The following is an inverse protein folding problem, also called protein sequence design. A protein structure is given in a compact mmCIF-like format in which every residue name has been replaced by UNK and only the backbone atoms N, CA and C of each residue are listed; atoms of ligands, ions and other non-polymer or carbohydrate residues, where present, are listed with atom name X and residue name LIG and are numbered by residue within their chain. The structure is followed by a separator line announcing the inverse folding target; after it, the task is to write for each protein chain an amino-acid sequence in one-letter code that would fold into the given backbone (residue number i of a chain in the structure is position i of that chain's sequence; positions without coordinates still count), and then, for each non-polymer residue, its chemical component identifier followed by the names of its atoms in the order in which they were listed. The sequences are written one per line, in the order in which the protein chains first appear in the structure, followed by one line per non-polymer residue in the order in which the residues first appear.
data_IF_557385561322
#
_entry.id   IF_557385561322
#
_cell.length_a   1.000
_cell.length_b   1.000
_cell.length_c   1.000
_cell.angle_alpha   90.00
_cell.angle_beta   90.00
_cell.angle_gamma   90.00
#
_symmetry.space_group_name_H-M   'P 1'
#
loop_
_entity.id
_entity.type
_entity.pdbx_description
1 polymer ?
#
# COMPACT_ATOMS: atom_id res chain seq x y z
N UNK A 1 28.84 -11.41 3.17
CA UNK A 1 27.81 -11.81 3.80
C UNK A 1 26.68 -11.13 2.42
N UNK A 2 26.19 -11.93 2.19
CA UNK A 2 24.46 -11.66 1.45
C UNK A 2 23.49 -11.11 2.25
N UNK A 3 23.07 -10.21 2.55
CA UNK A 3 21.57 -9.58 3.23
C UNK A 3 20.74 -8.99 1.70
N UNK A 4 19.52 -8.79 2.88
CA UNK A 4 18.58 -8.28 2.30
C UNK A 4 18.90 -6.91 2.32
N UNK A 5 18.33 -5.69 1.05
CA UNK A 5 18.71 -4.27 1.48
C UNK A 5 17.04 -3.66 1.16
N UNK A 6 17.02 -2.81 1.50
CA UNK A 6 16.29 -1.79 1.62
C UNK A 6 16.03 -1.60 0.85
N UNK A 7 14.38 -1.49 -0.37
CA UNK A 7 14.10 -0.90 -1.22
C UNK A 7 13.96 -1.98 -2.35
N UNK A 8 14.81 -2.69 -2.08
CA UNK A 8 15.11 -3.91 -3.26
C UNK A 8 13.88 -5.23 -3.44
N UNK A 9 13.59 -5.66 -4.18
CA UNK A 9 12.54 -6.73 -4.29
C UNK A 9 12.89 -7.83 -4.76
N UNK A 10 12.30 -9.10 -3.64
CA UNK A 10 12.93 -10.77 -3.70
C UNK A 10 11.41 -10.99 -3.71
N UNK A 11 12.09 -12.94 -3.92
CA UNK A 11 11.17 -13.87 -3.92
C UNK A 11 11.11 -14.29 -2.42
N UNK A 12 9.95 -14.75 -2.22
CA UNK A 12 9.72 -15.28 -0.15
C UNK A 12 8.93 -16.12 -1.01
N UNK A 13 8.96 -17.16 -0.51
CA UNK A 13 8.13 -18.27 -0.10
C UNK A 13 7.41 -18.18 1.19
N UNK A 14 5.80 -18.70 0.90
CA UNK A 14 4.85 -18.72 1.83
C UNK A 14 4.76 -20.32 2.41
N UNK A 15 5.82 -20.34 3.48
CA UNK A 15 5.70 -21.67 3.90
C UNK A 15 4.87 -22.33 5.21
N UNK A 16 4.24 -21.14 5.58
CA UNK A 16 3.16 -21.64 6.34
C UNK A 16 2.37 -20.70 6.81
N UNK A 17 1.36 -20.33 7.82
CA UNK A 17 0.31 -19.15 8.78
C UNK A 17 0.84 -19.56 10.31
N UNK A 18 0.88 -18.46 10.66
CA UNK A 18 0.88 -18.05 12.43
C UNK A 18 -0.61 -17.37 12.98
N UNK A 19 -1.49 -18.12 14.29
CA UNK A 19 -2.15 -17.25 14.88
C UNK A 19 -1.34 -16.76 15.94
N UNK A 20 -1.45 -15.57 16.38
CA UNK A 20 -0.90 -15.15 17.70
C UNK A 20 -1.80 -14.85 18.58
N UNK A 21 -2.33 -15.63 19.46
CA UNK A 21 -3.52 -15.19 20.22
C UNK A 21 -3.58 -13.90 20.91
N UNK A 22 -4.81 -13.51 20.79
CA UNK A 22 -5.69 -12.10 21.01
C UNK A 22 -5.16 -11.10 19.72
N UNK A 23 -4.10 -11.62 18.70
CA UNK A 23 -3.73 -10.69 17.56
C UNK A 23 -4.53 -11.16 16.28
N UNK A 24 -3.66 -11.13 15.26
CA UNK A 24 -3.66 -11.02 14.35
C UNK A 24 -3.35 -12.32 13.39
N UNK A 25 -3.31 -12.88 12.38
CA UNK A 25 -3.03 -13.90 11.52
C UNK A 25 -2.06 -13.36 10.87
N UNK A 26 -0.89 -14.13 10.55
CA UNK A 26 0.39 -13.85 9.75
C UNK A 26 0.68 -14.91 8.76
N UNK A 27 1.17 -14.86 7.47
CA UNK A 27 1.88 -15.73 6.86
C UNK A 27 3.18 -15.69 7.58
N UNK A 28 3.96 -16.80 7.22
CA UNK A 28 5.35 -17.13 7.33
C UNK A 28 6.32 -16.89 5.83
N UNK A 29 6.91 -16.21 5.54
CA UNK A 29 7.50 -15.96 4.58
C UNK A 29 8.97 -16.55 4.74
N UNK A 30 9.58 -17.28 3.88
CA UNK A 30 11.30 -17.75 4.25
C UNK A 30 11.95 -16.78 2.91
N UNK A 31 13.01 -16.07 3.10
CA UNK A 31 13.62 -15.73 2.44
C UNK A 31 14.84 -16.52 1.57
N UNK A 32 15.61 -16.02 0.65
CA UNK A 32 16.82 -16.50 0.08
C UNK A 32 17.70 -17.30 0.41
N UNK A 33 17.71 -16.85 2.14
CA UNK A 33 18.61 -17.09 3.16
C UNK A 33 17.93 -17.92 4.05
N UNK A 34 16.72 -18.74 4.06
CA UNK A 34 15.71 -19.44 4.59
C UNK A 34 15.56 -19.02 6.09
N UNK A 35 15.60 -17.49 6.07
CA UNK A 35 15.11 -16.56 6.95
C UNK A 35 13.26 -16.38 7.04
N UNK A 36 13.05 -16.67 8.17
CA UNK A 36 11.44 -16.70 8.39
C UNK A 36 10.95 -14.99 9.03
N UNK A 37 10.23 -14.21 7.96
CA UNK A 37 9.29 -12.96 7.90
C UNK A 37 7.76 -13.41 8.52
N UNK A 38 7.32 -12.24 8.82
CA UNK A 38 6.05 -12.22 9.23
C UNK A 38 5.00 -11.53 8.26
N UNK A 39 4.21 -11.91 7.96
CA UNK A 39 3.48 -11.09 6.95
C UNK A 39 1.78 -10.50 7.13
N UNK A 40 1.26 -9.97 7.51
CA UNK A 40 -0.42 -9.93 8.20
C UNK A 40 -1.07 -9.82 7.27
N UNK A 41 -1.98 -10.91 7.18
CA UNK A 41 -2.83 -11.38 6.90
C UNK A 41 -4.16 -10.93 6.48
N UNK A 42 -4.31 -10.12 7.15
CA UNK A 42 -5.64 -9.09 7.43
C UNK A 42 -5.38 -8.06 6.50
N UNK A 43 -3.99 -7.60 6.35
CA UNK A 43 -3.70 -6.10 5.16
C UNK A 43 -3.45 -6.62 4.12
N UNK A 44 -3.35 -8.16 3.49
CA UNK A 44 -3.31 -8.55 2.11
C UNK A 44 -4.07 -9.57 2.07
N UNK A 45 -5.39 -9.39 2.89
CA UNK A 45 -6.99 -10.27 1.88
C UNK A 45 -6.73 -10.60 1.12
N UNK A 46 -6.62 -9.41 0.11
CA UNK A 46 -6.97 -9.31 -1.32
C UNK A 46 -6.22 -9.70 -2.53
N UNK A 47 -5.00 -10.06 -1.60
CA UNK A 47 -3.95 -10.06 -2.71
C UNK A 47 -3.52 -11.64 -3.13
N UNK A 48 -4.19 -12.28 -2.55
CA UNK A 48 -4.67 -13.90 -3.01
C UNK A 48 -3.65 -15.07 -2.73
N UNK A 49 -2.98 -14.70 -1.62
CA UNK A 49 -1.57 -15.40 -1.00
C UNK A 49 -1.75 -16.81 -0.77
N UNK A 50 -1.42 -17.64 -1.24
CA UNK A 50 -1.47 -19.14 -0.80
C UNK A 50 -0.18 -19.87 -0.34
N UNK A 51 -0.08 -20.70 0.80
CA UNK A 51 0.55 -21.43 1.12
C UNK A 51 1.06 -22.21 0.38
N UNK A 52 2.55 -22.55 0.15
CA UNK A 52 3.12 -23.09 -0.86
C UNK A 52 3.39 -22.72 -2.27
N UNK A 53 3.20 -21.30 -2.58
CA UNK A 53 4.06 -20.55 -3.44
C UNK A 53 4.55 -19.54 -2.75
N UNK A 54 5.37 -19.06 -3.89
CA UNK A 54 6.14 -17.91 -3.86
C UNK A 54 6.00 -16.44 -3.88
N UNK A 55 5.82 -15.26 -3.60
CA UNK A 55 5.42 -14.12 -3.99
C UNK A 55 6.44 -13.40 -3.97
N UNK A 56 6.81 -12.10 -4.69
CA UNK A 56 7.51 -11.19 -4.91
C UNK A 56 7.22 -10.43 -3.62
N UNK A 57 8.23 -9.83 -2.47
CA UNK A 57 8.04 -8.53 -1.89
C UNK A 57 9.10 -7.62 -1.76
N UNK A 58 8.89 -6.12 -2.01
CA UNK A 58 9.73 -5.20 -1.92
C UNK A 58 10.45 -5.44 -0.22
N UNK A 59 11.26 -5.13 0.29
CA UNK A 59 11.65 -4.53 1.39
C UNK A 59 11.33 -3.45 1.96
N UNK A 60 10.32 -3.00 2.63
CA UNK A 60 9.79 -1.93 2.35
C UNK A 60 10.72 -0.95 3.36
N UNK A 61 11.54 -1.74 4.60
CA UNK A 61 12.37 -0.96 5.42
C UNK A 61 12.65 -2.02 6.62
N UNK A 62 14.06 -1.47 6.76
CA UNK A 62 14.84 -2.75 8.23
C UNK A 62 14.90 -1.52 9.15
N UNK A 63 14.49 -2.00 10.50
CA UNK A 63 14.05 -1.08 11.37
C UNK A 63 15.67 -1.50 12.11
N UNK A 64 16.16 -0.70 13.23
CA UNK A 64 17.52 -0.48 13.67
C UNK A 64 17.83 -1.62 14.44
N UNK A 65 17.03 -3.05 14.50
CA UNK A 65 17.00 -4.22 15.31
C UNK A 65 17.16 -5.57 14.24
N UNK A 66 17.29 -5.17 12.72
CA UNK A 66 17.36 -5.46 12.00
C UNK A 66 15.82 -6.34 11.62
N UNK A 67 14.58 -6.09 12.12
CA UNK A 67 13.56 -6.64 11.72
C UNK A 67 13.41 -5.83 10.21
N UNK A 68 12.84 -6.93 9.24
CA UNK A 68 12.11 -6.77 8.10
C UNK A 68 10.77 -6.52 7.74
N UNK A 69 10.64 -5.56 7.06
CA UNK A 69 9.00 -5.25 6.86
C UNK A 69 8.98 -5.30 5.32
N UNK A 70 8.01 -6.14 5.02
CA UNK A 70 7.80 -6.71 3.93
C UNK A 70 6.46 -6.19 3.14
N UNK A 71 6.46 -5.43 1.62
CA UNK A 71 5.29 -5.23 0.96
C UNK A 71 5.01 -6.25 0.05
N UNK A 72 4.17 -7.15 -0.66
CA UNK A 72 4.10 -7.84 -1.73
C UNK A 72 3.62 -6.70 -2.65
N UNK A 73 4.31 -7.05 -4.02
CA UNK A 73 3.57 -6.73 -4.83
C UNK A 73 2.42 -6.57 -5.19
N UNK A 74 1.57 -5.53 -5.93
CA UNK A 74 0.29 -5.28 -5.77
C UNK A 74 -0.69 -6.55 -6.77
N UNK A 75 -1.47 -6.81 -6.52
CA UNK A 75 -1.71 -8.12 -7.50
C UNK A 75 -2.49 -7.20 -9.17
N UNK A 76 -2.87 -5.93 -8.74
CA UNK A 76 -3.63 -5.44 -10.13
C UNK A 76 -2.91 -3.60 -10.37
N UNK A 77 -1.84 -3.22 -9.88
CA UNK A 77 -1.82 -1.96 -9.90
C UNK A 77 -0.12 -1.89 -9.86
N UNK A 78 0.11 -1.05 -10.46
CA UNK A 78 1.59 -0.56 -10.85
C UNK A 78 2.07 0.90 -10.24
N UNK A 79 3.33 0.85 -9.49
CA UNK A 79 3.75 2.76 -9.66
C UNK A 79 3.38 3.29 -11.04
N UNK A 80 2.96 4.49 -11.49
CA UNK A 80 3.02 5.26 -12.53
C UNK A 80 2.14 5.07 -12.73
N UNK A 81 0.90 3.68 -13.19
CA UNK A 81 0.00 2.94 -13.58
C UNK A 81 -1.17 4.56 -13.41
N UNK A 82 -1.91 5.12 -13.91
CA UNK A 82 -3.11 6.10 -13.90
C UNK A 82 -4.10 4.76 -14.24
N UNK A 83 -5.32 5.38 -12.95
CA UNK A 83 -6.27 4.72 -12.85
C UNK A 83 -7.38 5.51 -12.41
N UNK A 84 -9.26 5.11 -12.80
CA UNK A 84 -10.08 5.80 -12.38
C UNK A 84 -10.26 5.40 -11.39
N UNK A 85 -10.64 6.28 -10.20
CA UNK A 85 -11.02 5.78 -9.00
C UNK A 85 -12.19 6.99 -8.44
N UNK A 86 -13.38 6.04 -8.06
CA UNK A 86 -14.23 6.87 -7.53
C UNK A 86 -14.29 7.25 -6.05
N UNK A 87 -14.30 8.71 -5.49
CA UNK A 87 -14.15 9.16 -4.63
C UNK A 87 -15.00 9.03 -3.54
N UNK A 88 -14.94 9.00 -2.05
CA UNK A 88 -15.22 8.45 -0.93
C UNK A 88 -15.48 9.50 0.27
N UNK A 89 -14.38 10.43 0.55
CA UNK A 89 -14.54 10.95 1.85
C UNK A 89 -13.18 11.78 1.98
N UNK A 90 -13.38 13.24 2.57
CA UNK A 90 -11.72 14.13 3.04
C UNK A 90 -12.08 13.63 4.35
N UNK A 91 -10.34 13.56 4.67
CA UNK A 91 -10.21 13.63 6.31
C UNK A 91 -9.45 14.43 6.25
N UNK A 92 -8.70 15.44 7.38
CA UNK A 92 -7.66 15.86 8.13
C UNK A 92 -7.30 14.69 9.05
N UNK A 93 -6.11 14.27 8.40
CA UNK A 93 -4.87 13.32 9.38
C UNK A 93 -3.99 14.08 10.23
N UNK A 94 -3.51 13.99 11.45
CA UNK A 94 -2.83 14.59 11.97
C UNK A 94 -1.47 13.88 12.11
N UNK A 95 -0.14 13.34 11.68
CA UNK A 95 1.00 12.24 11.83
C UNK A 95 1.47 12.43 13.81
N UNK A 96 2.33 11.51 13.96
CA UNK A 96 2.91 11.91 15.11
C UNK A 96 3.78 12.88 16.03
N UNK A 97 3.86 13.79 14.57
CA UNK A 97 4.81 14.88 14.85
C UNK A 97 3.76 16.17 14.95
N UNK A 98 2.30 15.90 14.65
CA UNK A 98 1.73 16.78 14.52
C UNK A 98 1.01 17.52 13.84
N UNK A 99 1.82 17.20 12.40
CA UNK A 99 1.61 17.50 11.25
C UNK A 99 0.27 17.39 10.74
N UNK A 100 -0.38 18.53 10.34
CA UNK A 100 -1.58 18.12 9.58
C UNK A 100 -1.60 17.85 8.21
N UNK A 101 -2.25 16.54 7.51
CA UNK A 101 -2.63 16.76 6.14
C UNK A 101 -4.14 16.65 5.56
N UNK A 102 -4.13 17.05 4.62
CA UNK A 102 -5.51 17.17 4.14
C UNK A 102 -5.62 15.90 3.08
N UNK A 103 -6.99 15.07 3.08
CA UNK A 103 -6.35 13.81 2.61
C UNK A 103 -8.00 13.43 1.74
N UNK A 104 -8.02 13.12 0.32
CA UNK A 104 -9.11 12.77 0.09
C UNK A 104 -8.68 10.92 0.02
N UNK A 105 -9.82 10.31 0.39
CA UNK A 105 -9.98 8.80 0.37
C UNK A 105 -10.93 8.83 -1.05
N UNK A 106 -10.37 7.79 -1.82
CA UNK A 106 -11.17 6.80 -3.02
C UNK A 106 -11.21 5.71 -2.35
N UNK A 107 -11.98 5.02 -3.86
CA UNK A 107 -11.69 3.58 -4.30
C UNK A 107 -11.63 3.17 -5.28
N UNK A 108 -11.37 1.98 -6.13
CA UNK A 108 -11.84 1.31 -7.39
C UNK A 108 -12.59 0.98 -7.36
N UNK A 109 -13.04 0.04 -8.39
CA UNK A 109 -14.10 -1.17 -8.57
C UNK A 109 -13.89 -2.63 -8.06
N UNK A 110 -12.72 -2.67 -7.26
CA UNK A 110 -12.23 -4.25 -7.25
C UNK A 110 -12.10 -3.51 -5.48
N UNK A 111 -12.57 -2.79 -4.92
CA UNK A 111 -12.57 -2.51 -3.26
C UNK A 111 -11.37 -1.98 -2.77
N UNK A 112 -10.25 -2.04 -3.34
CA UNK A 112 -8.96 -1.31 -2.97
C UNK A 112 -9.12 0.16 -2.42
N UNK A 113 -8.65 0.31 -1.52
CA UNK A 113 -8.34 1.83 -1.06
C UNK A 113 -7.73 2.44 -1.96
N UNK A 114 -7.29 3.67 -1.83
CA UNK A 114 -6.34 4.97 -2.13
C UNK A 114 -6.71 6.08 -1.68
N UNK A 115 -5.46 7.40 -1.31
CA UNK A 115 -5.75 7.94 -0.91
C UNK A 115 -4.58 8.91 -1.55
N UNK A 116 -5.35 10.67 -1.48
CA UNK A 116 -4.28 11.69 -2.14
C UNK A 116 -4.36 12.52 -1.08
N UNK A 117 -2.82 12.77 -0.94
CA UNK A 117 -2.38 14.02 0.08
C UNK A 117 -2.55 15.30 -0.84
N UNK A 118 -3.74 16.82 -0.21
CA UNK A 118 -3.58 17.57 -1.21
C UNK A 118 -2.81 18.73 0.12
N UNK A 119 -1.72 19.52 -1.06
CA UNK A 119 -1.19 20.47 -0.46
C UNK A 119 -2.16 21.68 -0.32
N UNK A 120 -2.75 22.04 -0.99
CA UNK A 120 -2.90 23.32 -1.38
C UNK A 120 -5.00 23.48 -0.72
N UNK A 121 -4.68 23.92 0.45
CA UNK A 121 -6.29 24.00 0.85
C UNK A 121 -7.67 24.11 0.04
N UNK A 122 -7.31 25.51 -0.86
CA UNK A 122 -8.49 24.99 -1.87
C UNK A 122 -8.72 24.03 -2.54
N UNK A 123 -7.94 23.50 -2.95
CA UNK A 123 -7.94 22.46 -3.80
C UNK A 123 -9.25 21.31 -3.16
N UNK A 124 -8.31 21.34 -1.97
CA UNK A 124 -9.09 20.68 -1.11
C UNK A 124 -10.64 20.61 -0.61
N UNK A 125 -10.82 22.05 0.14
CA UNK A 125 -12.09 22.17 0.43
C UNK A 125 -13.13 22.19 -0.63
N UNK A 126 -12.29 22.71 -2.18
CA UNK A 126 -13.39 22.45 -3.55
C UNK A 126 -13.37 21.30 -4.20
N UNK A 127 -12.70 20.34 -3.38
CA UNK A 127 -12.87 18.83 -4.39
C UNK A 127 -14.40 18.26 -4.30
N UNK A 128 -15.04 18.31 -5.14
CA UNK A 128 -16.50 17.85 -5.79
C UNK A 128 -16.51 16.79 -6.73
N UNK A 129 -15.25 16.03 -7.52
CA UNK A 129 -15.54 14.72 -8.18
C UNK A 129 -16.20 13.95 -7.67
N UNK A 130 -16.87 13.21 -8.27
CA UNK A 130 -17.47 11.84 -8.03
C UNK A 130 -16.31 10.66 -8.42
N UNK A 131 -15.66 10.95 -9.45
CA UNK A 131 -14.05 9.91 -9.71
C UNK A 131 -13.57 10.88 -10.52
N UNK A 132 -11.94 10.54 -10.65
CA UNK A 132 -10.87 10.86 -10.98
C UNK A 132 -10.19 9.98 -11.47
N UNK A 133 -9.13 10.65 -12.68
CA UNK A 133 -8.02 9.85 -13.08
C UNK A 133 -6.75 10.10 -12.01
N UNK A 134 -6.51 9.16 -11.39
CA UNK A 134 -5.39 9.54 -10.77
C UNK A 134 -3.99 8.45 -10.89
N UNK A 135 -2.49 8.90 -11.15
CA UNK A 135 -1.68 7.79 -10.90
C UNK A 135 -1.17 7.50 -9.88
N UNK A 136 -0.60 5.89 -9.61
CA UNK A 136 -0.28 5.75 -8.46
C UNK A 136 1.11 5.76 -8.53
N UNK A 137 1.59 6.17 -7.28
CA UNK A 137 2.96 7.00 -6.81
C UNK A 137 3.41 6.24 -5.97
N UNK A 138 2.64 5.82 -5.07
CA UNK A 138 3.01 4.74 -4.19
C UNK A 138 2.69 3.54 -4.02
N UNK A 139 2.38 2.69 -3.01
CA UNK A 139 1.72 1.51 -2.78
C UNK A 139 2.31 1.37 -0.95
N UNK A 140 0.92 1.84 -0.31
CA UNK A 140 1.82 1.22 1.35
C UNK A 140 0.83 0.14 1.86
N UNK A 141 1.18 -0.64 2.66
CA UNK A 141 0.44 -1.50 3.32
C UNK A 141 -0.81 -1.68 2.72
N UNK A 142 -1.22 -2.16 1.43
CA UNK A 142 -2.14 -2.24 1.02
C UNK A 142 -3.44 -0.97 -0.08
N UNK A 143 -2.64 0.18 0.81
CA UNK A 143 -3.40 1.13 0.15
C UNK A 143 -2.65 1.80 -0.54
N UNK A 144 -3.06 2.17 -1.53
CA UNK A 144 -2.82 2.94 -3.25
C UNK A 144 -2.56 4.46 -2.65
N UNK A 145 -1.27 4.65 -3.18
CA UNK A 145 -0.96 6.30 -2.69
C UNK A 145 -1.06 6.82 -3.94
N UNK A 146 -2.19 8.20 -4.35
CA UNK A 146 -2.61 8.70 -5.85
C UNK A 146 -2.21 9.94 -5.73
N UNK A 147 -1.71 10.48 -6.86
CA UNK A 147 -1.47 11.75 -7.43
C UNK A 147 -2.89 12.16 -8.23
N UNK A 148 -3.59 13.22 -8.10
CA UNK A 148 -5.18 12.90 -9.43
C UNK A 148 -4.25 14.25 -9.97
N UNK A 149 -4.72 13.41 -11.33
CA UNK A 149 -4.69 14.16 -12.67
C UNK A 149 -5.35 15.61 -12.67
N UNK A 150 -5.33 15.91 -13.07
CA UNK A 150 -6.02 18.16 -13.46
C UNK A 150 -6.25 18.06 -14.72
N UNK A 151 -5.12 17.54 -15.68
CA UNK A 151 -5.49 17.92 -16.92
C UNK A 151 -6.88 16.98 -17.76
N UNK A 152 -7.34 16.51 -17.17
CA UNK A 152 -8.74 16.38 -17.73
C UNK A 152 -10.10 17.14 -17.14
N UNK A 153 -9.50 18.08 -16.36
CA UNK A 153 -10.54 19.20 -15.81
C UNK A 153 -11.03 20.05 -17.15
N UNK A 154 -10.57 20.36 -18.08
CA UNK A 154 -11.24 21.14 -19.14
C UNK A 154 -11.84 20.67 -19.89
N UNK A 155 -13.17 19.63 -19.59
CA UNK A 155 -14.45 19.13 -20.29
C UNK A 155 -15.45 19.88 -20.19
N UNK A 156 -16.04 21.16 -20.22
CA UNK A 156 -17.64 21.71 -20.77
C UNK A 156 -17.64 22.59 -19.11
#
# INVERSE_FOLDING_TARGET
MAVLEEGKEYLFDVVGEISIENEAVFYILADIFSQKHLLSKKTYRNYSIIVGKAITCKVDKINCQGRIYLEPKHPLYKIGQVCEFTFKQKEVIVNKKGVKKNVLHFSDKHGNKAMAIIKQLDKFNNFDLPACHCRIIDIKKAILIVEIQMDMFNCK
#
